data_IF_464703376301
#
_entry.id   IF_464703376301
#
_cell.length_a   1.000
_cell.length_b   1.000
_cell.length_c   1.000
_cell.angle_alpha   90.00
_cell.angle_beta   90.00
_cell.angle_gamma   90.00
#
_symmetry.space_group_name_H-M   'P 1'
#
loop_
_entity.id
_entity.type
_entity.pdbx_description
1 polymer ?
#
# COMPACT_ATOMS: atom_id res chain seq x y z
N UNK A 1 -17.72 4.37 -4.62
CA UNK A 1 -16.72 3.81 -3.50
C UNK A 1 -15.47 3.12 -3.63
N UNK A 2 -15.78 2.22 -4.87
CA UNK A 2 -15.19 0.86 -5.72
C UNK A 2 -13.81 1.45 -6.49
N UNK A 3 -14.33 2.72 -7.06
CA UNK A 3 -13.22 3.95 -8.39
C UNK A 3 -12.40 4.02 -7.25
N UNK A 4 -12.20 4.83 -5.85
CA UNK A 4 -11.23 5.30 -5.57
C UNK A 4 -10.08 4.14 -4.74
N UNK A 5 -10.58 3.03 -4.56
CA UNK A 5 -9.36 2.40 -4.40
C UNK A 5 -8.64 1.40 -5.50
N UNK A 6 -9.89 1.21 -6.76
CA UNK A 6 -8.84 0.88 -7.94
C UNK A 6 -7.48 2.01 -8.53
N UNK A 7 -8.03 3.31 -8.30
CA UNK A 7 -7.02 4.52 -8.54
C UNK A 7 -6.09 4.03 -7.73
N UNK A 8 -6.12 4.05 -6.57
CA UNK A 8 -5.15 3.92 -5.45
C UNK A 8 -4.43 3.04 -5.28
N UNK A 9 -4.69 1.76 -5.64
CA UNK A 9 -4.08 -0.01 -5.88
C UNK A 9 -3.33 0.60 -7.39
N UNK A 10 -3.98 1.27 -8.55
CA UNK A 10 -3.07 1.56 -9.62
C UNK A 10 -2.09 2.34 -9.19
N UNK A 11 -2.50 3.54 -8.58
CA UNK A 11 -1.34 4.40 -8.41
C UNK A 11 0.09 4.06 -7.51
N UNK A 12 -0.38 2.97 -6.36
CA UNK A 12 0.51 2.58 -5.91
C UNK A 12 1.47 1.29 -6.62
N UNK A 13 0.91 0.57 -7.46
CA UNK A 13 1.47 -0.60 -8.35
C UNK A 13 2.31 0.18 -9.08
N UNK A 14 2.12 1.53 -10.14
CA UNK A 14 2.96 1.99 -10.74
C UNK A 14 3.82 2.81 -10.54
N UNK A 15 3.38 3.34 -9.53
CA UNK A 15 4.72 4.38 -8.96
C UNK A 15 6.03 4.03 -8.41
N UNK A 16 7.43 4.60 -8.82
CA UNK A 16 8.30 4.09 -8.60
C UNK A 16 8.69 4.15 -7.02
N UNK A 17 8.65 3.53 -6.04
CA UNK A 17 9.07 3.38 -4.79
C UNK A 17 10.19 3.14 -4.50
N UNK A 18 11.27 3.85 -3.36
CA UNK A 18 12.55 3.60 -3.15
C UNK A 18 12.59 2.39 -2.27
N UNK A 19 13.53 1.33 -2.09
CA UNK A 19 13.68 0.30 -1.58
C UNK A 19 13.93 0.63 0.18
N UNK A 20 14.33 1.43 -0.02
CA UNK A 20 14.23 1.99 1.69
C UNK A 20 12.81 2.71 2.64
N UNK A 21 11.90 2.65 1.26
CA UNK A 21 10.82 3.87 1.92
C UNK A 21 9.70 2.54 2.36
N UNK A 22 9.08 2.91 3.69
CA UNK A 22 7.91 2.03 3.86
C UNK A 22 6.81 2.24 3.27
N UNK A 23 6.00 0.75 3.15
CA UNK A 23 4.76 0.76 2.11
C UNK A 23 3.72 1.82 2.20
N UNK A 24 3.79 2.08 3.89
CA UNK A 24 2.33 3.29 3.87
C UNK A 24 2.88 4.54 4.22
N UNK A 25 4.18 4.90 4.44
CA UNK A 25 4.67 6.22 3.86
C UNK A 25 4.51 6.58 2.37
N UNK A 26 4.94 5.63 1.21
CA UNK A 26 4.68 5.87 -0.25
C UNK A 26 3.29 5.54 -0.11
N UNK A 27 2.60 5.00 0.10
CA UNK A 27 0.96 5.11 0.07
C UNK A 27 0.51 7.00 0.59
N UNK A 28 1.33 6.90 1.71
CA UNK A 28 0.58 8.67 2.12
C UNK A 28 0.92 9.77 1.35
N UNK A 29 2.54 9.56 0.91
CA UNK A 29 2.92 10.17 -0.15
C UNK A 29 1.62 10.64 -1.65
N UNK A 30 0.81 9.93 -1.26
CA UNK A 30 -0.08 9.79 -2.98
C UNK A 30 -1.42 10.43 -2.38
N UNK A 31 -1.27 11.52 -1.29
CA UNK A 31 -1.88 12.62 -0.67
C UNK A 31 -3.13 11.84 0.32
N UNK A 32 -2.78 10.56 0.70
CA UNK A 32 -3.63 10.39 1.76
C UNK A 32 -3.17 9.93 3.08
N UNK A 33 -3.91 10.10 4.76
CA UNK A 33 -3.45 10.60 5.28
C UNK A 33 -2.54 8.87 6.14
N UNK A 34 -2.15 9.20 6.76
CA UNK A 34 -1.11 8.01 7.05
C UNK A 34 -2.20 6.92 7.86
N UNK A 35 -3.10 7.16 8.47
CA UNK A 35 -4.06 6.25 9.22
C UNK A 35 -4.56 5.56 8.25
N UNK A 36 -5.10 6.29 6.91
CA UNK A 36 -5.65 5.60 5.99
C UNK A 36 -5.03 4.77 4.84
N UNK A 37 -3.78 5.42 4.87
CA UNK A 37 -2.64 4.57 4.41
C UNK A 37 -2.56 3.36 4.42
N UNK A 38 -2.22 2.92 6.04
CA UNK A 38 -2.01 1.72 6.93
C UNK A 38 -3.01 0.69 6.28
N UNK A 39 -4.42 1.71 6.53
CA UNK A 39 -5.46 0.49 6.13
C UNK A 39 -5.74 0.47 4.81
N UNK A 40 -5.49 0.56 3.80
CA UNK A 40 -5.30 0.63 1.84
C UNK A 40 -3.85 -0.74 2.04
N UNK A 41 -2.96 -0.46 2.75
CA UNK A 41 -1.97 -1.30 2.36
C UNK A 41 -2.45 -2.58 3.43
N UNK A 42 -2.87 -2.52 4.08
CA UNK A 42 -3.68 -3.81 4.59
C UNK A 42 -4.73 -5.02 3.48
N UNK A 43 -5.65 -3.46 3.56
CA UNK A 43 -6.68 -3.53 2.46
C UNK A 43 -6.16 -4.88 0.94
N UNK A 44 -5.28 -4.06 0.75
CA UNK A 44 -4.47 -4.10 -0.94
C UNK A 44 -3.40 -5.64 -0.32
N UNK A 45 -3.22 -6.34 0.85
CA UNK A 45 -2.51 -6.97 1.85
C UNK A 45 -1.18 -7.07 1.60
N UNK A 46 -0.72 -6.00 1.65
CA UNK A 46 0.57 -5.15 1.53
C UNK A 46 1.24 -4.94 3.22
N UNK A 47 1.91 -5.59 2.98
CA UNK A 47 2.66 -4.90 4.78
C UNK A 47 2.87 -3.57 4.96
N UNK A 48 2.10 -2.75 5.39
CA UNK A 48 2.13 -1.31 5.39
C UNK A 48 3.89 -1.03 6.02
N UNK A 49 4.45 -1.51 6.98
CA UNK A 49 5.33 -1.40 7.90
C UNK A 49 6.44 -1.63 6.97
N UNK A 50 6.53 -3.00 6.28
CA UNK A 50 7.71 -3.25 5.45
C UNK A 50 7.94 -2.28 4.48
N UNK A 51 9.34 -2.87 3.68
CA UNK A 51 10.02 -1.58 2.88
C UNK A 51 10.24 -2.36 1.19
N UNK A 52 9.55 -3.29 0.99
CA UNK A 52 9.23 -4.55 -0.17
C UNK A 52 7.93 -4.61 -0.25
N UNK A 53 7.46 -4.39 -1.49
CA UNK A 53 5.91 -4.77 -2.18
C UNK A 53 5.46 -6.14 -2.16
N UNK A 54 5.83 -7.06 -1.23
CA UNK A 54 5.45 -8.32 -1.81
C UNK A 54 3.81 -8.70 -1.22
N UNK A 55 2.97 -8.88 -1.82
CA UNK A 55 1.75 -9.52 -1.18
C UNK A 55 2.08 -10.46 0.00
N UNK A 56 1.76 -10.11 1.15
CA UNK A 56 1.57 -11.36 2.38
C UNK A 56 0.70 -12.28 1.33
N UNK A 57 1.84 -13.49 1.67
CA UNK A 57 1.36 -14.59 1.13
C UNK A 57 -0.03 -15.14 1.67
N UNK A 58 -1.04 -15.39 1.45
CA UNK A 58 -2.09 -16.29 2.59
C UNK A 58 -1.39 -16.98 3.07
N UNK A 59 -1.24 -16.95 4.39
CA UNK A 59 -1.18 -18.11 5.53
C UNK A 59 -2.70 -18.85 4.94
N UNK A 60 -2.32 -19.73 4.69
CA UNK A 60 -2.89 -21.37 4.49
C UNK A 60 -2.69 -21.87 5.85
N UNK A 61 -3.61 -21.47 6.66
CA UNK A 61 -3.61 -22.45 8.27
C UNK A 61 -4.93 -23.23 7.94
#
# INVERSE_FOLDING_TARGET
MQEFEDLYRRAIFNSKKSIHEVNWSHVSNLGVGSTRAKAMCKRFNIDPEATFRKPQEPTND
#
